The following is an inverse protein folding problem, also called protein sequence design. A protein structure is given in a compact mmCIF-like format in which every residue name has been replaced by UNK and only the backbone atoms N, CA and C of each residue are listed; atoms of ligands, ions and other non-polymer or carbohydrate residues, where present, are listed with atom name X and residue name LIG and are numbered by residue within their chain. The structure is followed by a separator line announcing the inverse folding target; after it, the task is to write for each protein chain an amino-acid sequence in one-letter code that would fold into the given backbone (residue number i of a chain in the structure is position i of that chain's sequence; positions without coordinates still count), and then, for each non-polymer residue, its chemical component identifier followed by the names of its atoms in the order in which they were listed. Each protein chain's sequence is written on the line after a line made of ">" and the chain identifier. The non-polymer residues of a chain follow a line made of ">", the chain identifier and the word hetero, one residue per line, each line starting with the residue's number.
data_IF_433885382856
#
_entry.id   IF_433885382856
#
_cell.length_a   1.000
_cell.length_b   1.000
_cell.length_c   1.000
_cell.angle_alpha   90.00
_cell.angle_beta   90.00
_cell.angle_gamma   90.00
#
_symmetry.space_group_name_H-M   'P 1'
#
loop_
_entity.id
_entity.type
_entity.pdbx_description
1 polymer ?
#
# COMPACT_ATOMS: atom_id res chain seq x y z
N UNK A 1 1.18 4.23 15.27
CA UNK A 1 -0.70 4.11 14.94
C UNK A 1 -0.84 5.53 14.80
N UNK A 2 -1.01 6.66 16.22
CA UNK A 2 -0.69 7.94 15.99
C UNK A 2 -1.19 8.52 14.71
N UNK A 3 -0.45 8.65 14.20
CA UNK A 3 -0.02 9.44 12.57
C UNK A 3 -1.02 8.67 11.98
N UNK A 4 -1.56 7.19 11.58
CA UNK A 4 -2.37 7.53 10.47
C UNK A 4 -3.79 7.40 11.05
N UNK A 5 -4.08 7.29 12.18
CA UNK A 5 -5.74 7.91 12.74
C UNK A 5 -5.51 9.64 12.24
N UNK A 6 -4.55 10.34 12.89
CA UNK A 6 -4.64 12.31 12.47
C UNK A 6 -4.66 11.75 11.29
N UNK A 7 -4.07 10.99 10.20
CA UNK A 7 -3.98 11.46 8.49
C UNK A 7 -5.52 11.10 8.31
N UNK A 8 -6.13 10.02 9.07
CA UNK A 8 -7.66 9.08 8.69
C UNK A 8 -9.10 10.62 8.98
N UNK A 9 -8.44 11.26 10.21
CA UNK A 9 -9.13 12.08 10.32
C UNK A 9 -9.32 13.58 9.79
N UNK A 10 -7.98 13.73 9.18
CA UNK A 10 -7.38 14.48 8.80
C UNK A 10 -8.07 14.57 6.88
N UNK A 11 -8.38 13.56 6.55
CA UNK A 11 -8.81 13.21 5.11
C UNK A 11 -10.73 13.33 5.05
N UNK A 12 -10.99 13.36 5.78
CA UNK A 12 -12.21 13.85 6.23
C UNK A 12 -12.63 15.57 6.05
N UNK A 13 -11.87 16.25 6.23
CA UNK A 13 -11.66 17.58 6.66
C UNK A 13 -12.61 18.29 5.57
N UNK A 14 -13.61 19.10 6.01
CA UNK A 14 -13.78 19.81 4.58
C UNK A 14 -13.01 21.18 3.90
N UNK A 15 -12.33 21.32 4.15
CA UNK A 15 -10.77 21.81 3.10
C UNK A 15 -10.35 20.59 1.99
N UNK A 16 -10.84 20.88 1.03
CA UNK A 16 -10.17 20.07 0.09
C UNK A 16 -8.78 20.20 -0.23
N UNK A 17 -7.81 21.05 0.31
CA UNK A 17 -6.50 20.78 0.05
C UNK A 17 -6.02 20.25 1.54
N UNK A 18 -6.54 20.17 2.66
CA UNK A 18 -5.96 19.25 4.12
C UNK A 18 -6.70 17.99 3.27
N UNK A 19 -7.81 17.53 2.98
CA UNK A 19 -8.56 16.28 2.60
C UNK A 19 -6.93 15.63 1.64
N UNK A 20 -7.17 16.05 0.50
CA UNK A 20 -6.31 15.81 -0.72
C UNK A 20 -4.63 15.62 0.09
N UNK A 21 -4.09 16.74 1.05
CA UNK A 21 -2.87 16.10 1.20
C UNK A 21 -2.86 14.78 2.31
N UNK A 22 -3.52 14.71 3.22
CA UNK A 22 -3.73 13.74 3.92
C UNK A 22 -4.50 12.23 3.26
N UNK A 23 -5.30 12.41 2.52
CA UNK A 23 -5.18 11.32 1.37
C UNK A 23 -3.81 10.71 0.94
N UNK A 24 -3.03 11.89 0.16
CA UNK A 24 -1.84 11.42 -0.56
C UNK A 24 -0.84 10.81 0.54
N UNK A 25 -1.12 11.44 1.89
CA UNK A 25 -0.03 10.29 3.04
C UNK A 25 -0.92 9.59 2.95
N UNK A 26 -1.43 8.84 3.42
CA UNK A 26 -2.19 7.50 3.59
C UNK A 26 -1.95 6.75 2.67
N UNK A 27 -1.84 6.81 1.23
CA UNK A 27 -1.58 6.40 0.29
C UNK A 27 -0.21 6.08 -0.10
N UNK A 28 0.81 6.74 0.55
CA UNK A 28 2.30 6.22 0.54
C UNK A 28 2.52 5.68 1.62
N UNK A 29 1.84 6.18 2.46
CA UNK A 29 1.77 4.64 3.82
C UNK A 29 0.96 3.05 3.65
N UNK A 30 0.38 3.43 2.79
CA UNK A 30 -0.15 2.32 2.37
C UNK A 30 0.88 1.18 1.22
N UNK A 31 1.14 2.11 0.20
CA UNK A 31 2.15 1.55 -0.70
C UNK A 31 3.33 1.32 0.08
N UNK A 32 3.85 1.69 0.97
CA UNK A 32 5.19 1.12 2.04
C UNK A 32 4.50 0.04 2.52
N UNK A 33 3.26 -0.28 3.79
CA UNK A 33 3.03 -1.02 3.71
C UNK A 33 2.40 -2.35 3.18
N UNK A 34 2.22 -2.13 1.96
CA UNK A 34 1.98 -3.45 0.71
C UNK A 34 3.51 -3.80 0.62
N UNK A 35 4.50 -3.30 0.29
CA UNK A 35 5.69 -3.50 -0.29
C UNK A 35 6.66 -4.03 0.78
N UNK A 36 6.11 -4.02 2.31
CA UNK A 36 6.86 -5.10 3.32
C UNK A 36 5.97 -6.23 3.22
N UNK A 37 5.25 -5.93 3.33
CA UNK A 37 3.92 -7.50 3.40
C UNK A 37 4.10 -8.52 1.95
N UNK A 38 4.45 -8.11 1.14
CA UNK A 38 5.12 -8.39 -0.31
C UNK A 38 5.94 -9.09 -0.06
N UNK A 39 7.19 -8.33 0.52
CA UNK A 39 8.18 -9.16 0.51
C UNK A 39 8.43 -9.96 1.74
N UNK A 40 7.74 -9.80 2.96
CA UNK A 40 7.30 -11.09 3.64
C UNK A 40 6.59 -12.06 3.15
N UNK A 41 5.68 -11.90 2.13
CA UNK A 41 5.24 -13.28 1.61
C UNK A 41 6.20 -13.97 0.90
N UNK A 42 6.99 -13.28 -0.06
CA UNK A 42 7.95 -13.62 -0.80
C UNK A 42 8.74 -14.23 -0.05
N UNK A 43 9.43 -13.75 1.05
CA UNK A 43 10.20 -14.29 2.20
C UNK A 43 9.94 -16.18 2.47
N UNK A 44 8.53 -15.87 3.04
CA UNK A 44 7.55 -17.21 3.65
C UNK A 44 7.63 -18.26 2.20
N UNK A 45 7.98 -17.82 1.01
CA UNK A 45 7.92 -18.76 0.12
C UNK A 45 6.24 -18.87 -1.34
N UNK A 46 5.65 -17.77 -0.47
CA UNK A 46 4.23 -17.20 -1.01
C UNK A 46 4.71 -17.17 -2.91
N UNK A 47 3.90 -17.74 -3.53
CA UNK A 47 3.49 -17.62 -4.91
C UNK A 47 3.14 -16.26 -5.52
N UNK A 48 3.80 -15.49 -6.42
CA UNK A 48 3.46 -14.22 -6.66
C UNK A 48 1.69 -14.11 -7.05
N UNK A 49 0.92 -15.64 -7.54
CA UNK A 49 -0.17 -15.57 -7.39
C UNK A 49 -1.33 -15.76 -6.02
N UNK A 50 -0.74 -16.08 -4.97
CA UNK A 50 -1.33 -16.01 -3.57
C UNK A 50 -1.05 -14.57 -3.49
N UNK A 51 -0.19 -14.04 -3.30
CA UNK A 51 -0.23 -12.71 -2.96
C UNK A 51 -0.83 -11.66 -3.76
N UNK A 52 -1.05 -11.86 -5.17
CA UNK A 52 -2.10 -11.27 -5.94
C UNK A 52 -3.07 -11.45 -5.50
N UNK A 53 -3.71 -12.11 -4.70
CA UNK A 53 -5.27 -13.06 -4.57
C UNK A 53 -5.42 -12.26 -3.09
N UNK A 54 -4.72 -12.56 -2.37
CA UNK A 54 -4.88 -11.68 -1.05
C UNK A 54 -4.59 -10.17 -1.29
N UNK A 55 -4.22 -9.23 -2.50
CA UNK A 55 -4.42 -7.83 -2.69
C UNK A 55 -5.38 -7.85 -3.60
N UNK A 56 -6.21 -8.49 -3.93
CA UNK A 56 -7.44 -8.84 -5.23
C UNK A 56 -6.88 -7.66 -6.24
N UNK A 57 -5.83 -7.97 -6.74
CA UNK A 57 -5.49 -7.54 -7.89
C UNK A 57 -4.79 -9.13 -8.87
N UNK A 58 -4.70 -8.86 -9.95
CA UNK A 58 -3.92 -9.39 -10.97
C UNK A 58 -2.59 -10.15 -10.48
N UNK A 59 -1.93 -10.90 -11.08
CA UNK A 59 -0.56 -11.40 -10.79
C UNK A 59 0.58 -10.60 -11.28
N UNK A 60 0.22 -10.22 -12.63
CA UNK A 60 0.67 -9.50 -13.75
C UNK A 60 0.86 -7.85 -13.12
N UNK A 61 -0.35 -7.16 -12.71
CA UNK A 61 -0.16 -5.70 -11.79
C UNK A 61 0.77 -5.67 -10.41
N UNK A 62 0.52 -7.29 -9.59
CA UNK A 62 1.58 -7.42 -8.47
C UNK A 62 3.17 -7.57 -8.93
N UNK A 63 3.52 -8.38 -9.73
CA UNK A 63 4.80 -8.31 -10.15
C UNK A 63 5.44 -7.45 -11.09
N UNK A 64 4.67 -6.07 -11.88
CA UNK A 64 5.22 -5.32 -12.27
C UNK A 64 5.66 -4.31 -11.20
N UNK A 65 4.63 -4.52 -9.84
CA UNK A 65 4.79 -3.13 -9.30
C UNK A 65 5.99 -3.62 -8.56
N UNK A 66 5.86 -4.50 -7.86
CA UNK A 66 7.22 -4.89 -6.69
C UNK A 66 8.22 -5.78 -7.41
N UNK A 67 8.19 -6.53 -8.70
CA UNK A 67 9.56 -7.23 -9.18
C UNK A 67 10.55 -5.92 -9.62
N UNK A 68 9.94 -4.74 -10.03
CA UNK A 68 11.20 -4.01 -10.73
C UNK A 68 11.49 -3.60 -9.84
N UNK A 69 11.21 -2.93 -8.49
CA UNK A 69 11.85 -2.16 -7.23
C UNK A 69 13.37 -3.22 -6.82
N UNK A 70 13.18 -4.20 -6.64
CA UNK A 70 14.70 -5.16 -6.37
C UNK A 70 15.53 -5.17 -7.56
N UNK A 71 15.54 -4.58 -8.41
CA UNK A 71 16.99 -4.07 -9.47
C UNK A 71 17.85 -2.60 -8.77
#
# INVERSE_FOLDING_TARGET
>A
MTEATTLAAAAGSPDPAEGLRAVRALRRLLERLEAIQVDNARRQGWSWQAIADALEVSRQAVHQKYNRKRG
#
